data_IF_909809625866
#
_entry.id   IF_909809625866
#
_cell.length_a   1.000
_cell.length_b   1.000
_cell.length_c   1.000
_cell.angle_alpha   90.00
_cell.angle_beta   90.00
_cell.angle_gamma   90.00
#
_symmetry.space_group_name_H-M   'P 1'
#
loop_
_entity.id
_entity.type
_entity.pdbx_description
1 polymer ?
#
# COMPACT_ATOMS: atom_id res chain seq x y z
N UNK A 1 -11.60 21.14 4.70
CA UNK A 1 -11.41 20.61 3.49
C UNK A 1 -9.68 20.53 3.63
N UNK A 2 -9.03 19.34 3.32
CA UNK A 2 -8.13 18.72 3.03
C UNK A 2 -6.82 19.57 1.99
N UNK A 3 -6.18 20.32 2.42
CA UNK A 3 -5.26 21.26 1.58
C UNK A 3 -4.28 20.42 1.06
N UNK A 4 -4.60 19.95 -0.24
CA UNK A 4 -3.05 19.46 -0.91
C UNK A 4 -2.56 19.90 -1.54
N UNK A 5 -0.91 19.66 -1.44
CA UNK A 5 -0.04 21.06 -2.06
C UNK A 5 0.71 19.47 -3.35
N UNK A 6 1.85 20.35 -3.61
CA UNK A 6 1.87 19.47 -5.43
C UNK A 6 3.79 19.69 -4.83
N UNK A 7 4.67 18.69 -5.43
CA UNK A 7 5.78 18.23 -5.93
C UNK A 7 6.01 18.22 -7.45
N UNK A 8 6.62 18.75 -7.90
CA UNK A 8 6.61 18.89 -9.52
C UNK A 8 8.18 17.49 -9.54
N UNK A 9 8.08 16.55 -9.74
CA UNK A 9 9.01 15.42 -10.05
C UNK A 9 9.20 15.31 -11.18
N UNK A 10 9.86 15.30 -11.64
CA UNK A 10 10.43 14.84 -13.47
C UNK A 10 9.56 14.35 -14.34
N UNK A 11 8.63 16.07 -14.27
CA UNK A 11 7.59 16.34 -15.34
C UNK A 11 5.94 15.54 -14.75
N UNK A 12 5.90 15.30 -13.34
CA UNK A 12 4.88 14.96 -12.50
C UNK A 12 4.22 15.64 -11.77
N UNK A 13 3.41 15.68 -11.18
CA UNK A 13 2.64 16.83 -10.11
C UNK A 13 2.28 15.82 -8.95
N UNK A 14 3.27 15.56 -8.60
CA UNK A 14 3.34 14.82 -7.41
C UNK A 14 2.28 15.28 -5.94
N UNK A 15 1.00 14.92 -5.68
CA UNK A 15 0.50 15.91 -4.78
C UNK A 15 0.57 15.13 -3.28
N UNK A 16 0.23 15.47 -2.36
CA UNK A 16 0.48 15.48 -1.02
C UNK A 16 -0.38 16.21 0.12
N UNK A 17 -0.54 15.44 1.55
CA UNK A 17 -1.31 16.17 2.27
C UNK A 17 -0.35 15.89 3.65
N UNK A 18 -0.48 16.56 4.64
CA UNK A 18 0.20 16.36 5.63
C UNK A 18 -1.35 16.76 6.78
N UNK A 19 -0.90 15.39 7.74
CA UNK A 19 -1.33 15.03 8.92
C UNK A 19 -1.13 15.23 10.08
N UNK A 20 -1.58 16.05 11.18
CA UNK A 20 -0.66 15.20 12.71
C UNK A 20 0.55 16.20 12.50
N UNK A 21 1.21 16.17 13.42
CA UNK A 21 2.49 16.68 13.92
C UNK A 21 3.30 14.93 15.07
N UNK A 22 4.74 15.56 14.74
CA UNK A 22 5.41 14.96 15.39
C UNK A 22 6.47 14.04 14.78
N UNK A 23 7.06 12.82 15.10
CA UNK A 23 7.80 11.63 14.07
C UNK A 23 7.09 11.93 12.52
N UNK A 24 7.92 11.94 11.86
CA UNK A 24 7.13 11.72 10.74
C UNK A 24 6.83 10.19 9.93
N UNK A 25 5.52 9.90 9.14
CA UNK A 25 5.69 9.10 8.32
C UNK A 25 4.47 8.96 7.55
N UNK A 26 5.87 8.67 6.59
CA UNK A 26 5.35 9.06 4.93
C UNK A 26 4.59 7.50 4.03
N UNK A 27 3.57 7.79 4.07
CA UNK A 27 2.79 6.12 3.45
C UNK A 27 2.80 7.15 2.02
N UNK A 28 3.46 6.25 1.13
CA UNK A 28 3.31 6.48 -0.72
C UNK A 28 2.43 5.54 -0.78
N UNK A 29 1.40 6.21 -1.90
CA UNK A 29 0.29 6.14 -2.52
C UNK A 29 -0.05 6.93 -3.49
N UNK A 30 -1.36 6.97 -2.34
CA UNK A 30 -2.64 7.94 -3.37
C UNK A 30 -2.70 8.89 -2.10
N UNK A 31 -2.78 10.01 -1.90
CA UNK A 31 -2.91 11.30 -0.69
C UNK A 31 -4.29 12.05 -0.84
N UNK A 32 -4.85 11.55 -1.58
CA UNK A 32 -6.88 10.72 -1.41
C UNK A 32 -6.79 10.03 -0.91
N UNK A 33 -6.84 8.60 -1.21
CA UNK A 33 -7.16 7.52 -0.99
C UNK A 33 -6.76 7.31 0.70
N UNK A 34 -5.12 7.30 1.21
CA UNK A 34 -4.55 6.78 2.26
C UNK A 34 -5.25 7.74 3.11
N UNK A 35 -5.79 9.22 3.24
CA UNK A 35 -6.31 9.48 4.70
C UNK A 35 -7.50 9.70 5.07
N UNK A 36 -8.15 8.76 4.33
CA UNK A 36 -9.39 7.77 4.48
C UNK A 36 -9.40 6.95 5.27
N UNK A 37 -8.42 5.96 5.07
CA UNK A 37 -8.62 4.64 5.93
C UNK A 37 -7.31 4.89 7.23
N UNK A 38 -6.94 6.32 7.54
CA UNK A 38 -6.20 6.20 9.21
C UNK A 38 -7.29 6.97 9.90
N UNK A 39 -7.11 6.57 11.25
CA UNK A 39 -8.12 7.32 12.09
C UNK A 39 -7.02 8.73 12.76
N UNK A 40 -7.85 9.50 13.53
CA UNK A 40 -7.74 10.98 14.03
C UNK A 40 -6.82 10.66 14.69
N UNK A 41 -6.55 9.83 15.40
CA UNK A 41 -5.90 8.73 16.93
C UNK A 41 -4.52 9.15 16.86
N UNK A 42 -4.28 8.40 15.31
CA UNK A 42 -2.85 8.46 14.88
C UNK A 42 -2.47 9.73 14.67
N UNK A 43 -2.98 10.55 14.51
CA UNK A 43 -2.67 12.31 13.58
C UNK A 43 -2.45 12.81 15.37
N UNK A 44 -2.74 12.74 16.13
CA UNK A 44 -2.87 13.51 17.48
C UNK A 44 -0.92 12.66 17.87
N UNK A 45 -0.66 11.67 17.47
CA UNK A 45 0.70 10.82 17.98
C UNK A 45 1.94 10.97 16.66
N UNK A 46 1.44 11.37 15.88
CA UNK A 46 2.63 11.51 14.11
C UNK A 46 2.16 12.29 13.51
N UNK A 47 3.07 12.92 12.81
CA UNK A 47 2.31 13.16 11.27
C UNK A 47 2.88 12.33 10.59
N UNK A 48 1.77 12.32 9.64
CA UNK A 48 1.55 11.83 8.43
C UNK A 48 1.82 12.25 7.15
N UNK A 49 2.34 11.82 5.87
CA UNK A 49 3.17 12.83 4.94
C UNK A 49 2.27 11.87 3.85
N UNK A 50 1.18 11.75 3.34
CA UNK A 50 0.37 11.24 2.13
C UNK A 50 0.42 11.79 0.66
N UNK A 51 1.57 10.87 0.14
CA UNK A 51 2.11 11.19 -1.19
C UNK A 51 1.87 10.51 -2.14
N UNK A 52 1.54 11.43 -3.03
CA UNK A 52 1.01 10.36 -4.55
C UNK A 52 2.47 9.45 -4.79
N UNK A 53 2.28 8.56 -5.63
CA UNK A 53 3.65 8.24 -6.69
C UNK A 53 2.61 8.63 -7.85
N UNK A 54 3.93 8.52 -9.09
CA UNK A 54 3.25 8.94 -10.56
C UNK A 54 2.28 8.44 -11.21
N UNK A 55 2.25 6.96 -10.64
CA UNK A 55 0.77 6.12 -10.92
C UNK A 55 -0.58 6.85 -10.80
N UNK A 56 -0.49 7.56 -9.38
CA UNK A 56 -1.40 8.71 -9.20
C UNK A 56 -1.25 10.07 -9.05
N UNK A 57 -0.38 10.23 -10.37
CA UNK A 57 0.01 11.98 -10.24
C UNK A 57 -0.31 11.87 -11.94
N UNK A 58 -1.01 12.97 -12.61
CA UNK A 58 -0.81 14.09 -13.60
C UNK A 58 0.23 14.27 -14.57
N UNK A 59 0.87 13.69 -15.61
CA UNK A 59 1.92 14.27 -16.03
C UNK A 59 2.04 15.12 -16.68
N UNK A 60 3.17 16.13 -16.84
CA UNK A 60 2.80 17.63 -17.40
C UNK A 60 3.10 17.86 -18.86
N UNK A 61 3.67 16.48 -18.95
CA UNK A 61 4.37 16.17 -20.61
C UNK A 61 3.62 15.25 -20.89
N UNK A 62 4.02 14.50 -22.07
CA UNK A 62 3.67 13.20 -22.68
C UNK A 62 4.83 12.01 -22.15
N UNK A 63 4.46 10.92 -21.79
CA UNK A 63 4.88 10.21 -21.45
C UNK A 63 6.01 9.42 -22.07
N UNK A 64 6.72 8.91 -21.43
CA UNK A 64 7.97 7.70 -22.01
C UNK A 64 8.24 6.82 -21.41
N UNK A 65 9.07 5.79 -21.97
CA UNK A 65 8.87 4.47 -21.60
C UNK A 65 9.83 3.93 -20.26
N UNK A 66 10.47 5.00 -19.65
CA UNK A 66 11.73 5.06 -18.61
C UNK A 66 10.59 5.85 -17.48
N UNK A 67 9.47 6.71 -17.79
CA UNK A 67 8.68 6.88 -16.57
C UNK A 67 7.58 5.67 -15.89
N UNK A 68 7.88 4.79 -16.93
CA UNK A 68 7.17 3.37 -15.92
C UNK A 68 7.61 3.02 -15.17
N UNK A 69 9.10 3.15 -14.54
CA UNK A 69 10.21 2.27 -13.91
C UNK A 69 9.46 2.43 -12.45
N UNK A 70 10.55 1.19 -11.48
CA UNK A 70 10.15 1.57 -10.25
C UNK A 70 11.60 2.44 -9.61
N UNK A 71 12.83 2.71 -10.14
CA UNK A 71 13.09 3.65 -10.07
C UNK A 71 13.13 4.62 -10.55
N UNK A 72 12.35 5.05 -11.14
CA UNK A 72 11.60 6.57 -11.12
C UNK A 72 10.72 6.72 -10.21
N UNK A 73 10.02 6.10 -9.75
CA UNK A 73 8.64 6.01 -8.42
C UNK A 73 9.89 6.18 -7.58
N UNK A 74 11.14 5.91 -6.97
CA UNK A 74 11.82 5.74 -5.84
C UNK A 74 12.31 7.58 -5.54
N UNK A 75 13.08 7.46 -6.51
CA UNK A 75 13.83 9.06 -7.07
C UNK A 75 12.82 10.19 -7.04
N UNK A 76 11.10 10.33 -7.27
CA UNK A 76 10.49 10.60 -6.96
C UNK A 76 10.04 10.93 -5.39
N UNK A 77 10.27 9.94 -4.36
CA UNK A 77 9.84 9.79 -3.10
C UNK A 77 11.06 10.60 -2.49
N UNK A 78 12.72 10.68 -2.77
CA UNK A 78 13.55 11.14 -2.89
C UNK A 78 13.54 12.70 -3.04
N UNK A 79 12.89 13.06 -4.25
CA UNK A 79 12.51 14.52 -4.36
C UNK A 79 11.53 15.08 -3.32
N UNK A 80 10.64 14.49 -3.32
CA UNK A 80 9.93 14.85 -2.15
C UNK A 80 10.49 14.95 -0.77
N UNK A 81 11.27 13.97 -0.08
CA UNK A 81 11.59 13.73 0.52
C UNK A 81 12.80 15.24 1.10
N UNK A 82 13.45 15.53 -0.47
CA UNK A 82 14.10 17.08 -0.24
C UNK A 82 13.40 18.44 0.08
N UNK A 83 12.29 17.80 -1.12
CA UNK A 83 11.56 19.12 -1.35
C UNK A 83 10.70 19.84 0.71
N UNK A 84 10.53 18.44 1.12
CA UNK A 84 10.15 19.03 2.63
C UNK A 84 10.59 18.47 3.42
N UNK A 85 12.16 18.33 3.28
CA UNK A 85 13.21 18.80 4.29
C UNK A 85 13.19 17.21 5.46
N UNK A 86 12.44 16.00 5.09
CA UNK A 86 12.83 15.14 5.89
C UNK A 86 14.20 14.75 6.18
N UNK A 87 14.54 14.52 7.56
CA UNK A 87 16.35 14.48 7.50
C UNK A 87 15.63 12.58 7.67
N UNK A 88 14.93 12.22 8.58
CA UNK A 88 14.48 10.92 9.26
C UNK A 88 13.34 11.41 9.22
N UNK A 89 12.79 9.57 9.23
CA UNK A 89 10.94 9.20 8.80
C UNK A 89 10.98 7.90 8.73
N UNK A 90 9.67 7.71 9.12
CA UNK A 90 9.31 6.20 9.23
C UNK A 90 8.59 6.23 7.16
N UNK A 91 9.05 4.77 6.80
CA UNK A 91 8.59 4.71 5.57
C UNK A 91 7.24 3.73 5.81
N UNK A 92 6.48 4.00 5.34
CA UNK A 92 5.43 3.43 4.79
C UNK A 92 4.90 2.89 3.69
N UNK A 93 4.69 1.60 3.71
CA UNK A 93 3.81 1.24 2.20
C UNK A 93 3.07 -0.17 2.51
N UNK A 94 2.14 0.19 1.77
CA UNK A 94 0.69 -0.63 2.34
C UNK A 94 0.52 -1.10 0.29
N UNK A 95 -0.30 -2.69 0.32
CA UNK A 95 -0.43 -3.28 -0.47
C UNK A 95 0.83 -3.69 -1.49
N UNK A 96 0.81 -3.11 -2.73
CA UNK A 96 1.87 -3.32 -4.00
C UNK A 96 2.57 -1.91 -3.74
N UNK A 97 2.39 -0.62 -2.50
CA UNK A 97 3.46 0.08 -1.85
C UNK A 97 4.22 -0.30 -1.68
N UNK A 98 4.25 -1.60 -0.33
CA UNK A 98 5.22 -2.45 0.10
C UNK A 98 6.57 -2.69 -0.32
N UNK A 99 6.51 -2.39 -2.20
CA UNK A 99 7.68 -3.14 -2.65
C UNK A 99 8.70 -1.69 -3.03
N UNK A 100 7.52 -0.26 -2.96
CA UNK A 100 8.49 0.94 -3.28
C UNK A 100 8.96 1.34 -1.59
N UNK A 101 8.09 0.95 -0.74
CA UNK A 101 8.49 1.41 0.45
C UNK A 101 10.00 0.61 1.09
N UNK A 102 10.26 -0.87 0.59
CA UNK A 102 11.15 -1.38 1.15
C UNK A 102 12.74 -1.05 0.19
N UNK A 103 12.24 -0.90 -1.16
CA UNK A 103 13.09 -0.54 -2.10
C UNK A 103 13.59 0.90 -2.11
N UNK A 104 12.90 2.52 -1.41
CA UNK A 104 13.01 3.11 -1.03
C UNK A 104 14.75 2.82 0.11
N UNK A 105 13.92 2.18 1.36
CA UNK A 105 14.59 1.82 2.70
C UNK A 105 15.99 1.33 2.17
N UNK A 106 15.86 0.51 1.42
CA UNK A 106 17.61 -0.48 0.75
C UNK A 106 18.59 0.76 -0.05
N UNK A 107 17.71 1.02 -0.99
CA UNK A 107 18.69 2.83 -1.80
C UNK A 107 19.08 4.06 -0.65
N UNK A 108 18.00 4.60 0.44
CA UNK A 108 18.39 5.29 0.89
C UNK A 108 18.05 5.05 2.67
N UNK A 109 19.00 4.31 3.51
CA UNK A 109 18.77 3.87 4.64
C UNK A 109 18.89 5.01 5.70
N UNK A 110 19.70 5.81 5.30
CA UNK A 110 20.44 6.98 5.82
C UNK A 110 19.24 7.99 6.58
N UNK A 111 18.11 7.98 5.71
CA UNK A 111 17.01 8.86 5.96
C UNK A 111 15.75 8.36 6.36
N UNK A 112 16.00 6.59 6.43
CA UNK A 112 14.78 6.07 6.98
C UNK A 112 15.06 5.42 8.60
N UNK A 113 14.47 5.88 9.57
CA UNK A 113 14.19 4.88 10.58
C UNK A 113 13.84 3.87 10.99
N UNK A 114 12.23 3.17 10.56
CA UNK A 114 11.43 2.34 10.57
C UNK A 114 11.15 1.80 8.96
N UNK A 115 10.93 0.77 9.06
CA UNK A 115 9.81 0.65 8.02
C UNK A 115 8.83 -0.19 7.91
N UNK A 116 7.39 0.39 7.43
CA UNK A 116 6.19 -0.56 7.84
C UNK A 116 5.30 -0.92 6.67
N UNK A 117 5.31 -2.18 6.58
CA UNK A 117 4.67 -2.86 5.14
C UNK A 117 3.51 -3.74 5.90
N UNK A 118 2.22 -3.21 5.36
CA UNK A 118 0.86 -3.33 5.45
C UNK A 118 0.43 -4.33 4.62
N UNK A 119 -0.31 -5.33 4.47
CA UNK A 119 -1.42 -5.80 3.59
C UNK A 119 -0.73 -6.69 2.34
N UNK A 120 0.68 -6.65 2.30
CA UNK A 120 1.29 -7.00 0.88
C UNK A 120 1.92 -8.47 1.36
N UNK A 121 1.96 -9.02 0.12
CA UNK A 121 2.42 -10.69 -0.23
C UNK A 121 3.81 -10.25 -0.38
N UNK A 122 4.76 -11.31 -0.01
CA UNK A 122 6.13 -11.36 -0.60
C UNK A 122 6.83 -11.24 -2.12
N UNK A 123 6.00 -11.08 -2.92
CA UNK A 123 5.61 -11.21 -4.38
C UNK A 123 4.50 -11.14 -4.81
N UNK A 124 4.53 -10.44 -5.88
CA UNK A 124 3.40 -10.15 -7.15
C UNK A 124 3.55 -10.70 -8.04
N UNK A 125 4.15 -12.02 -8.21
CA UNK A 125 4.06 -13.46 -8.90
C UNK A 125 2.92 -13.96 -9.46
N UNK A 126 2.89 -14.38 -10.74
CA UNK A 126 1.34 -14.79 -11.02
C UNK A 126 1.03 -16.29 -10.20
N UNK A 127 2.04 -17.11 -9.69
CA UNK A 127 2.24 -18.06 -9.22
C UNK A 127 1.46 -17.67 -7.31
N UNK A 128 2.02 -16.58 -6.64
CA UNK A 128 1.23 -16.33 -5.95
C UNK A 128 0.05 -15.63 -5.93
N UNK A 129 -0.18 -15.37 -7.21
CA UNK A 129 -1.87 -14.74 -7.41
C UNK A 129 -2.66 -15.73 -8.21
N UNK A 130 -2.28 -17.17 -8.11
CA UNK A 130 -2.99 -17.99 -8.41
C UNK A 130 -3.36 -18.94 -7.04
N UNK A 131 -2.05 -18.37 -6.09
CA UNK A 131 -2.16 -19.16 -4.47
C UNK A 131 -3.12 -18.58 -3.73
N UNK A 132 -3.32 -17.00 -3.58
CA UNK A 132 -4.31 -16.66 -3.70
C UNK A 132 -5.80 -16.49 -4.19
N UNK A 133 -5.97 -16.94 -5.23
CA UNK A 133 -7.29 -17.28 -5.52
C UNK A 133 -7.77 -18.30 -4.67
N UNK A 134 -6.93 -19.67 -5.08
CA UNK A 134 -7.11 -21.01 -4.96
C UNK A 134 -7.74 -20.45 -3.40
N UNK A 135 -7.02 -20.13 -2.37
CA UNK A 135 -6.77 -19.89 -1.30
C UNK A 135 -8.29 -19.35 -0.54
N UNK A 136 -8.40 -18.10 -1.06
CA UNK A 136 -10.12 -18.07 -1.86
C UNK A 136 -11.44 -18.54 -1.59
N UNK A 137 -10.88 -19.42 -2.62
CA UNK A 137 -12.38 -20.70 -3.44
C UNK A 137 -12.28 -21.65 -2.11
N UNK A 138 -11.15 -22.09 -1.68
CA UNK A 138 -10.98 -22.98 -0.73
C UNK A 138 -11.40 -22.23 0.36
N UNK A 139 -10.94 -21.45 0.91
CA UNK A 139 -11.73 -21.18 2.59
C UNK A 139 -12.46 -20.35 2.75
N UNK A 140 -13.19 -19.03 1.64
CA UNK A 140 -14.11 -17.97 2.08
C UNK A 140 -15.38 -18.35 2.49
N UNK A 141 -16.50 -18.15 3.35
CA UNK A 141 -17.87 -18.44 3.11
C UNK A 141 -18.36 -18.76 2.18
N UNK A 142 -19.37 -19.50 1.86
CA UNK A 142 -20.66 -19.02 0.99
C UNK A 142 -20.96 -18.33 0.47
N UNK A 143 -21.09 -17.14 1.50
CA UNK A 143 -21.78 -15.94 1.31
C UNK A 143 -20.65 -14.56 0.89
N UNK A 144 -19.48 -15.00 1.32
CA UNK A 144 -18.68 -13.62 0.90
C UNK A 144 -18.53 -14.28 -0.63
N UNK A 145 -17.83 -15.73 -1.15
CA UNK A 145 -17.95 -16.47 -2.22
C UNK A 145 -19.04 -15.96 -3.65
N UNK A 146 -20.77 -16.02 -3.39
CA UNK A 146 -21.54 -15.38 -3.85
C UNK A 146 -21.23 -13.68 -3.88
N UNK A 147 -21.00 -12.88 -3.10
CA UNK A 147 -21.17 -11.99 -2.87
C UNK A 147 -20.00 -10.98 -3.94
N UNK A 148 -18.58 -11.84 -4.01
CA UNK A 148 -17.61 -11.71 -5.06
C UNK A 148 -18.18 -11.94 -6.62
N UNK A 149 -18.77 -13.23 -6.42
CA UNK A 149 -19.10 -13.63 -7.91
C UNK A 149 -20.37 -12.42 -8.67
N UNK A 150 -21.49 -12.57 -7.41
CA UNK A 150 -22.26 -10.90 -7.45
C UNK A 150 -21.71 -9.81 -8.54
N UNK A 151 -20.31 -9.37 -7.57
CA UNK A 151 -19.31 -7.70 -7.99
C UNK A 151 -18.83 -7.96 -8.63
N UNK A 152 -17.99 -9.42 -9.42
CA UNK A 152 -16.78 -9.02 -10.34
C UNK A 152 -17.29 -9.15 -11.78
N UNK A 153 -18.55 -9.85 -11.90
CA UNK A 153 -19.28 -9.95 -13.10
C UNK A 153 -19.52 -8.02 -13.70
N UNK A 154 -19.51 -7.46 -12.73
CA UNK A 154 -19.29 -6.24 -13.18
C UNK A 154 -18.58 -5.22 -13.82
N UNK A 155 -17.38 -5.61 -13.65
CA UNK A 155 -16.12 -5.12 -14.22
C UNK A 155 -15.77 -5.03 -15.22
N UNK A 156 -15.99 -5.69 -15.76
CA UNK A 156 -16.10 -5.41 -16.98
C UNK A 156 -16.92 -4.49 -17.79
N UNK A 157 -18.10 -4.12 -17.52
CA UNK A 157 -18.79 -2.78 -18.08
C UNK A 157 -18.43 -1.80 -17.27
N UNK A 158 -17.74 -1.77 -16.11
CA UNK A 158 -17.17 -0.65 -15.57
C UNK A 158 -16.07 -0.22 -16.32
N UNK A 159 -15.07 -1.14 -16.99
CA UNK A 159 -14.05 -0.54 -17.28
C UNK A 159 -14.48 -0.52 -18.73
N UNK A 160 -15.28 -0.64 -19.43
CA UNK A 160 -15.72 -0.04 -20.74
C UNK A 160 -16.52 0.90 -20.50
N UNK A 161 -16.64 1.31 -19.61
CA UNK A 161 -17.38 2.79 -19.34
C UNK A 161 -16.46 3.72 -19.26
N UNK A 162 -15.32 3.23 -18.29
CA UNK A 162 -14.68 4.45 -18.19
C UNK A 162 -13.08 3.57 -17.62
N UNK A 163 -12.98 3.58 -18.64
CA UNK A 163 -11.19 2.66 -18.56
C UNK A 163 -10.15 2.99 -18.13
N UNK A 164 -10.26 5.07 -17.88
CA UNK A 164 -8.53 5.12 -17.36
C UNK A 164 -8.89 5.09 -16.04
N UNK A 165 -9.72 4.38 -15.16
CA UNK A 165 -9.93 4.22 -13.83
C UNK A 165 -10.31 2.60 -13.25
N UNK A 166 -9.98 1.55 -14.37
CA UNK A 166 -10.26 0.51 -14.24
C UNK A 166 -9.50 -0.24 -13.11
N UNK A 167 -8.36 0.17 -12.65
CA UNK A 167 -7.71 -0.35 -11.57
C UNK A 167 -8.87 0.45 -10.05
N UNK A 168 -9.09 1.51 -10.11
CA UNK A 168 -10.74 1.34 -9.16
C UNK A 168 -11.52 0.97 -9.45
N UNK A 169 -12.03 0.91 -10.21
CA UNK A 169 -13.51 -0.44 -10.60
C UNK A 169 -12.68 -1.85 -10.18
N UNK A 170 -11.75 -2.43 -10.33
CA UNK A 170 -10.84 -3.73 -9.74
C UNK A 170 -11.19 -3.79 -8.57
N UNK A 171 -10.13 -2.52 -8.06
CA UNK A 171 -10.76 -2.33 -6.48
C UNK A 171 -11.58 -2.23 -5.57
N UNK A 172 -12.80 -1.80 -5.94
CA UNK A 172 -14.22 -1.59 -5.78
C UNK A 172 -14.70 -3.00 -6.24
N UNK A 173 -14.93 -3.79 -6.86
CA UNK A 173 -15.13 -5.35 -7.54
C UNK A 173 -14.80 -5.99 -6.44
N UNK A 174 -13.49 -6.24 -6.64
CA UNK A 174 -12.60 -7.40 -5.02
C UNK A 174 -13.11 -6.62 -4.03
N UNK A 175 -14.10 -5.97 -3.71
CA UNK A 175 -14.30 -5.36 -2.10
C UNK A 175 -14.79 -7.00 -0.60
N UNK A 176 -15.47 -7.76 -1.87
CA UNK A 176 -15.64 -9.31 -0.74
C UNK A 176 -14.24 -9.94 -0.53
N UNK A 177 -13.58 -9.85 -1.29
CA UNK A 177 -11.93 -10.30 -1.07
C UNK A 177 -11.19 -9.25 0.05
N UNK A 178 -11.29 -7.95 -0.21
CA UNK A 178 -10.47 -7.01 0.33
C UNK A 178 -10.58 -6.51 1.86
N UNK A 179 -12.02 -6.99 2.24
CA UNK A 179 -13.02 -6.90 3.58
C UNK A 179 -13.57 -7.71 4.53
N UNK A 180 -12.92 -7.50 5.52
CA UNK A 180 -13.47 -8.65 6.89
C UNK A 180 -15.12 -8.64 7.06
N UNK A 181 -15.74 -7.12 6.45
CA UNK A 181 -16.82 -7.28 6.25
C UNK A 181 -17.27 -7.32 4.73
N UNK A 182 -17.57 -8.57 4.20
CA UNK A 182 -17.21 -8.67 2.75
C UNK A 182 -18.70 -7.55 2.15
N UNK A 183 -19.57 -7.38 2.81
CA UNK A 183 -20.73 -6.58 2.88
C UNK A 183 -20.48 -4.92 2.44
N UNK A 184 -19.41 -4.60 2.78
CA UNK A 184 -18.80 -3.33 3.11
C UNK A 184 -18.72 -2.51 1.38
N UNK A 185 -19.00 -1.60 1.09
CA UNK A 185 -19.07 -0.36 0.15
C UNK A 185 -18.21 0.37 0.32
N UNK A 186 -16.88 0.39 -0.03
CA UNK A 186 -15.49 1.22 -0.22
C UNK A 186 -15.81 1.96 -1.23
N UNK A 187 -16.72 2.19 -2.05
CA UNK A 187 -16.60 2.66 -3.00
C UNK A 187 -16.29 4.30 -2.94
N UNK A 188 -16.58 4.96 -2.33
CA UNK A 188 -16.21 5.72 -1.82
C UNK A 188 -14.85 6.27 -1.19
N UNK A 189 -14.46 5.66 -0.79
CA UNK A 189 -12.82 5.86 -0.76
C UNK A 189 -11.93 6.05 -1.83
N UNK A 190 -12.44 5.80 -3.28
CA UNK A 190 -11.92 5.67 -4.54
C UNK A 190 -12.33 7.10 -5.34
N UNK A 191 -13.13 8.11 -4.45
CA UNK A 191 -13.88 9.33 -5.04
C UNK A 191 -12.73 10.48 -5.10
N UNK A 192 -12.38 10.52 -6.72
CA UNK A 192 -11.80 11.64 -7.13
C UNK A 192 -9.95 11.42 -7.31
N UNK A 193 -9.93 10.06 -6.75
CA UNK A 193 -8.28 9.73 -6.96
C UNK A 193 -8.04 9.22 -8.54
N UNK A 194 -7.32 10.06 -9.11
CA UNK A 194 -6.75 9.32 -10.67
C UNK A 194 -5.91 8.44 -10.26
N UNK A 195 -5.90 8.19 -11.43
CA UNK A 195 -5.05 6.80 -12.06
C UNK A 195 -4.15 6.95 -13.45
N UNK A 196 -2.92 7.01 -13.12
CA UNK A 196 -1.83 6.96 -14.97
C UNK A 196 -1.80 5.17 -14.96
N UNK A 197 -2.73 4.87 -15.45
CA UNK A 197 -2.99 2.94 -16.22
C UNK A 197 -1.03 2.37 -16.61
N UNK A 198 -1.00 3.66 -17.85
CA UNK A 198 -0.10 2.86 -18.04
C UNK A 198 0.81 2.54 -16.90
N UNK A 199 1.03 3.44 -15.96
CA UNK A 199 2.47 3.42 -14.81
C UNK A 199 2.16 1.93 -14.16
N UNK A 200 0.43 2.17 -13.17
CA UNK A 200 0.13 1.54 -12.61
C UNK A 200 0.26 -0.06 -13.54
N UNK A 201 0.00 -0.39 -14.57
CA UNK A 201 -0.01 -1.72 -15.29
C UNK A 201 1.44 -2.19 -14.84
N UNK A 202 2.32 -1.20 -15.53
CA UNK A 202 3.88 -1.76 -15.73
C UNK A 202 4.21 -2.17 -14.20
N UNK A 203 3.92 -1.30 -13.18
CA UNK A 203 4.21 -1.77 -11.81
C UNK A 203 4.09 -2.77 -11.35
N UNK A 204 2.53 -3.11 -11.22
CA UNK A 204 1.49 -4.43 -10.47
C UNK A 204 2.08 -5.44 -11.85
N UNK A 205 1.95 -5.46 -12.94
CA UNK A 205 1.87 -6.03 -14.06
C UNK A 205 3.71 -6.88 -13.87
N UNK A 206 4.42 -6.09 -14.00
CA UNK A 206 5.77 -6.56 -14.56
C UNK A 206 6.72 -6.12 -13.54
N UNK A 207 7.15 -4.88 -12.74
CA UNK A 207 7.99 -4.47 -12.22
C UNK A 207 7.75 -5.39 -10.47
N UNK A 208 6.88 -5.63 -9.84
CA UNK A 208 6.76 -6.02 -8.86
C UNK A 208 6.17 -7.73 -9.13
N UNK A 209 6.31 -8.14 -9.64
CA UNK A 209 6.30 -9.57 -10.46
C UNK A 209 7.84 -10.06 -10.13
N UNK A 210 8.82 -9.95 -10.32
CA UNK A 210 10.09 -9.89 -10.36
C UNK A 210 10.98 -9.61 -9.10
N UNK A 211 9.70 -9.33 -8.02
CA UNK A 211 10.52 -8.86 -6.68
C UNK A 211 9.61 -9.88 -5.86
N UNK A 212 10.98 -10.27 -4.74
CA UNK A 212 10.78 -10.85 -3.65
C UNK A 212 11.18 -10.39 -2.42
N UNK A 213 9.91 -9.63 -1.65
CA UNK A 213 9.93 -8.95 -0.48
C UNK A 213 11.33 -9.51 0.56
N UNK A 214 10.63 -10.96 0.66
CA UNK A 214 11.48 -11.18 1.61
C UNK A 214 13.04 -11.71 1.52
N UNK A 215 13.18 -11.70 0.60
CA UNK A 215 14.95 -11.73 0.30
C UNK A 215 15.39 -9.94 0.08
N UNK A 216 14.62 -8.92 -0.22
CA UNK A 216 14.77 -7.51 0.07
C UNK A 216 15.20 -7.29 1.75
N UNK A 217 14.60 -8.32 2.38
CA UNK A 217 14.79 -8.00 4.14
C UNK A 217 15.78 -8.06 4.37
N UNK A 218 16.83 -8.91 3.49
CA UNK A 218 18.13 -9.66 4.06
C UNK A 218 19.33 -8.18 4.19
N UNK A 219 18.30 -7.47 3.04
CA UNK A 219 19.27 -5.25 2.99
C UNK A 219 18.83 -4.93 3.55
N UNK A 220 18.26 -4.69 4.11
CA UNK A 220 17.61 -3.77 5.51
C UNK A 220 17.69 -3.93 6.50
N UNK A 221 19.10 -3.27 7.57
CA UNK A 221 18.70 -3.38 8.43
C UNK A 221 17.92 -2.97 9.71
N UNK A 222 17.05 -1.62 9.22
CA UNK A 222 16.21 -1.33 9.45
C UNK A 222 15.05 -2.16 10.30
N UNK A 223 14.88 -1.66 11.71
CA UNK A 223 13.38 -2.47 12.16
C UNK A 223 12.07 -2.08 11.07
N UNK A 224 11.68 -3.57 10.87
CA UNK A 224 10.48 -3.50 9.72
C UNK A 224 9.68 -3.73 10.84
N UNK A 225 8.05 -3.30 10.44
CA UNK A 225 6.71 -3.76 11.20
C UNK A 225 5.85 -4.61 9.75
N UNK A 226 5.77 -6.06 9.66
CA UNK A 226 4.68 -6.33 9.33
C UNK A 226 3.31 -6.72 9.42
N UNK A 227 2.28 -6.12 9.05
CA UNK A 227 1.46 -5.88 9.39
C UNK A 227 -0.04 -6.57 8.58
N UNK A 228 -0.41 -7.94 9.02
CA UNK A 228 -1.13 -8.74 7.76
C UNK A 228 -3.02 -8.90 8.38
N UNK A 229 -3.83 -8.52 7.68
CA UNK A 229 -5.09 -8.98 7.64
C UNK A 229 -5.86 -10.30 7.43
N UNK A 230 -6.17 -11.25 8.40
CA UNK A 230 -5.97 -12.55 8.48
C UNK A 230 -7.12 -12.78 7.29
N UNK A 231 -7.99 -11.86 6.87
CA UNK A 231 -9.15 -11.80 5.71
C UNK A 231 -8.98 -11.52 4.59
N UNK A 232 -7.36 -11.40 4.35
CA UNK A 232 -7.20 -10.24 3.00
C UNK A 232 -6.85 -11.60 2.37
N UNK A 233 -7.89 -12.11 1.66
CA UNK A 233 -7.50 -12.57 -0.25
C UNK A 233 -6.95 -12.38 -1.34
N UNK A 234 -6.63 -10.71 -1.26
CA UNK A 234 -6.00 -10.24 -2.45
C UNK A 234 -4.47 -10.72 -2.18
N UNK A 235 -3.99 -11.07 -0.65
CA UNK A 235 -2.84 -11.26 -1.18
C UNK A 235 -2.25 -12.53 0.20
N UNK A 236 -3.30 -13.47 0.14
CA UNK A 236 -3.26 -14.31 1.30
C UNK A 236 -2.96 -15.19 0.78
N UNK A 237 -2.47 -16.48 1.29
CA UNK A 237 -2.32 -16.69 2.63
C UNK A 237 -1.27 -15.90 3.50
N UNK A 238 -2.13 -15.69 4.64
CA UNK A 238 -0.85 -15.21 5.66
C UNK A 238 0.27 -16.11 6.22
N UNK A 239 0.18 -17.18 6.36
CA UNK A 239 1.82 -18.20 6.09
C UNK A 239 2.71 -17.78 4.69
N UNK A 240 2.47 -16.95 4.16
CA UNK A 240 3.66 -16.45 2.66
C UNK A 240 4.51 -15.97 3.52
N UNK A 241 4.43 -15.34 4.78
CA UNK A 241 5.02 -15.10 5.24
C UNK A 241 5.56 -15.36 6.40
N UNK A 242 5.36 -16.74 6.91
CA UNK A 242 6.04 -17.53 7.67
C UNK A 242 7.39 -17.75 7.68
N UNK A 243 7.99 -17.77 6.36
CA UNK A 243 9.98 -17.62 6.15
C UNK A 243 10.45 -16.34 6.89
N UNK A 244 9.83 -15.80 7.57
CA UNK A 244 10.67 -14.78 7.65
C UNK A 244 10.73 -14.43 9.77
N UNK A 245 9.64 -15.46 10.19
CA UNK A 245 9.64 -16.34 11.63
C UNK A 245 11.30 -16.60 12.40
N UNK A 246 11.52 -15.97 12.71
CA UNK A 246 13.02 -16.26 13.69
C UNK A 246 13.94 -16.32 12.12
N UNK A 247 13.84 -16.07 11.39
CA UNK A 247 15.30 -15.66 10.45
C UNK A 247 15.54 -13.94 10.46
N UNK A 248 14.77 -13.34 10.98
CA UNK A 248 15.07 -11.67 11.11
C UNK A 248 14.72 -11.03 11.83
N UNK A 249 15.80 -10.51 12.89
CA UNK A 249 15.68 -10.19 14.43
C UNK A 249 15.16 -8.56 14.09
N UNK A 250 15.04 -7.88 13.01
CA UNK A 250 14.82 -6.48 13.10
C UNK A 250 13.46 -6.51 12.60
N UNK A 251 12.76 -7.70 12.37
CA UNK A 251 11.09 -7.93 11.47
C UNK A 251 10.38 -8.31 12.61
N UNK A 252 8.94 -7.39 13.48
CA UNK A 252 8.24 -7.87 13.64
C UNK A 252 6.58 -8.16 13.03
N UNK A 253 6.44 -9.32 12.92
CA UNK A 253 5.17 -9.50 12.20
C UNK A 253 3.82 -9.45 13.23
N UNK A 254 3.15 -8.99 12.50
CA UNK A 254 1.49 -8.75 13.12
C UNK A 254 0.23 -9.29 12.11
N UNK A 255 -0.71 -10.35 13.15
CA UNK A 255 -1.89 -10.46 12.45
C UNK A 255 -3.26 -9.85 13.10
N UNK A 256 -3.76 -9.10 12.20
CA UNK A 256 -5.16 -8.51 12.38
C UNK A 256 -6.14 -9.40 11.95
N UNK A 257 -7.05 -10.37 13.06
CA UNK A 257 -7.44 -11.36 13.33
C UNK A 257 -9.04 -10.77 12.67
N UNK A 258 -9.77 -9.61 12.52
CA UNK A 258 -10.66 -9.26 12.28
C UNK A 258 -10.43 -8.37 11.44
N UNK A 259 -9.33 -8.36 10.49
CA UNK A 259 -9.13 -7.54 9.67
C UNK A 259 -8.96 -8.00 8.26
N UNK A 260 -9.48 -7.58 6.93
CA UNK A 260 -8.77 -8.01 5.62
C UNK A 260 -8.13 -7.05 5.15
N UNK A 261 -8.09 -6.00 3.65
CA UNK A 261 -6.79 -5.46 3.01
C UNK A 261 -6.51 -4.31 4.25
N UNK A 262 -7.12 -3.82 5.00
CA UNK A 262 -7.03 -2.47 5.55
C UNK A 262 -7.30 -2.50 6.98
N UNK A 263 -6.36 -2.69 7.84
CA UNK A 263 -6.72 -3.18 9.53
C UNK A 263 -6.27 -1.50 10.14
N UNK A 264 -5.44 -0.74 9.65
CA UNK A 264 -5.83 0.41 9.55
C UNK A 264 -7.23 0.90 9.83
N UNK A 265 -7.69 0.42 9.10
CA UNK A 265 -9.48 0.94 8.95
C UNK A 265 -10.41 0.47 9.36
N UNK A 266 -10.36 -1.09 9.44
CA UNK A 266 -11.13 -2.16 10.35
C UNK A 266 -10.62 -2.87 11.69
N UNK A 267 -9.92 -2.58 12.19
CA UNK A 267 -9.83 -2.57 13.27
C UNK A 267 -8.30 -1.61 13.98
N UNK A 268 -9.12 -0.26 13.56
CA UNK A 268 -8.28 0.79 14.25
C UNK A 268 -7.56 1.26 15.68
N UNK A 269 -8.36 0.77 16.43
CA UNK A 269 -8.06 0.90 17.87
C UNK A 269 -6.92 -0.10 18.24
N UNK A 270 -6.54 -1.56 17.48
CA UNK A 270 -5.57 -2.32 17.82
C UNK A 270 -4.64 -2.01 17.18
N UNK A 271 -4.61 -1.48 16.02
CA UNK A 271 -3.91 -0.81 14.66
C UNK A 271 -3.13 -0.25 15.28
N UNK A 272 -3.98 0.94 15.87
CA UNK A 272 -3.18 2.25 16.35
C UNK A 272 -2.14 2.15 17.62
N UNK A 273 -2.64 1.08 18.31
CA UNK A 273 -2.02 1.22 19.54
C UNK A 273 -0.28 0.11 19.65
N UNK A 274 -0.93 -1.06 18.35
CA UNK A 274 0.22 -1.68 18.39
C UNK A 274 1.14 -1.20 17.25
N UNK A 275 0.96 -0.03 16.46
CA UNK A 275 1.75 0.37 15.98
C UNK A 275 2.58 1.54 16.46
N UNK A 276 1.73 2.09 17.60
CA UNK A 276 2.40 2.94 18.44
C UNK A 276 3.34 2.50 19.46
N UNK A 277 3.17 1.39 19.94
CA UNK A 277 3.95 0.65 20.62
C UNK A 277 5.27 0.46 19.99
N UNK A 278 5.17 -0.58 19.06
CA UNK A 278 6.54 -0.49 17.93
C UNK A 278 7.05 0.41 17.52
N UNK A 279 6.95 1.87 17.11
CA UNK A 279 7.45 3.02 16.63
C UNK A 279 8.12 3.42 18.02
N UNK A 280 7.59 3.35 19.00
CA UNK A 280 8.30 3.63 20.21
C UNK A 280 9.51 2.89 21.20
N UNK A 281 9.43 1.83 20.66
CA UNK A 281 10.25 0.47 20.94
C UNK A 281 11.88 1.22 20.75
N UNK A 282 12.73 0.97 21.49
CA UNK A 282 14.05 1.26 21.20
C UNK A 282 14.48 -0.07 20.15
N UNK A 283 14.62 0.16 19.04
CA UNK A 283 15.60 -1.36 18.26
C UNK A 283 17.24 -1.29 18.76
#
# INVERSE_FOLDING_TARGET
MSTYQTIISDGFELKYTIRGNGKSILVIGSSVYYPRLFSDDLYKKFQFIFLDHRGFAKPTRALKPEDYTLNKVINDIETARQCLHLDQFIMLGHSGHAFMALEYAKRYPAYVEKVVLLNSAPTNSQERQQQSCSFFYETASQERKARFEKDIVLLESDIKRDPDRRFVHMCIRMGAQSFYDFAYDAAYMWNDVYTNMPIIDYLWGEAFGNMDLIQSLANVRKPIFIGLGRTDYLVAPVSLWDRVDGNYTNVKKVVFEHSGHNPMFEEPHYFNHTLTEWINENH
#
